data_IF_791002481165
#
_entry.id   IF_791002481165
#
_cell.length_a   1.000
_cell.length_b   1.000
_cell.length_c   1.000
_cell.angle_alpha   90.00
_cell.angle_beta   90.00
_cell.angle_gamma   90.00
#
_symmetry.space_group_name_H-M   'P 1'
#
loop_
_entity.id
_entity.type
_entity.pdbx_description
1 polymer ?
#
# COMPACT_ATOMS: atom_id res chain seq x y z
N UNK A 1 23.01 -8.89 12.99
CA UNK A 1 23.62 -8.30 12.23
C UNK A 1 25.14 -8.95 11.67
N UNK A 2 25.53 -9.87 12.38
CA UNK A 2 26.71 -10.87 12.08
C UNK A 2 26.61 -12.00 10.72
N UNK A 3 25.01 -12.08 10.13
CA UNK A 3 24.53 -12.57 8.94
C UNK A 3 24.64 -12.09 7.52
N UNK A 4 24.59 -10.91 7.43
CA UNK A 4 24.41 -10.33 6.44
C UNK A 4 26.62 -10.06 6.11
N UNK A 5 27.18 -9.93 6.67
CA UNK A 5 28.32 -9.30 5.94
C UNK A 5 28.77 -7.79 6.19
N UNK A 6 27.53 -7.35 6.49
CA UNK A 6 27.14 -5.40 6.27
C UNK A 6 28.02 -4.79 7.94
N UNK A 7 29.11 -3.90 7.53
CA UNK A 7 29.55 -3.49 8.62
C UNK A 7 28.32 -2.50 9.23
N UNK A 8 28.28 -2.48 10.77
CA UNK A 8 27.24 -0.74 11.08
C UNK A 8 27.55 0.16 10.56
N UNK A 9 28.75 0.64 9.61
CA UNK A 9 28.80 1.91 9.62
C UNK A 9 28.58 2.15 8.21
N UNK A 10 28.45 1.30 7.42
CA UNK A 10 28.05 0.90 5.91
C UNK A 10 26.53 1.01 6.10
N UNK A 11 25.61 0.15 7.17
CA UNK A 11 23.99 0.49 7.11
C UNK A 11 24.28 2.20 7.47
N UNK A 12 24.33 2.99 8.24
CA UNK A 12 24.15 4.55 8.76
C UNK A 12 24.83 5.16 7.59
N UNK A 13 25.64 4.44 6.66
CA UNK A 13 26.03 5.83 5.27
C UNK A 13 24.90 5.58 4.23
N UNK A 14 23.83 4.65 4.40
CA UNK A 14 22.79 4.39 3.36
C UNK A 14 21.81 4.67 3.95
N UNK A 15 21.72 4.48 5.03
CA UNK A 15 19.80 4.24 5.58
C UNK A 15 20.35 5.14 7.11
N UNK A 16 19.03 5.92 7.23
CA UNK A 16 19.14 6.69 8.74
C UNK A 16 18.85 5.53 9.32
N UNK A 17 17.55 4.96 9.45
CA UNK A 17 17.44 3.81 10.73
C UNK A 17 17.00 2.63 9.49
N UNK A 18 15.93 1.44 10.55
CA UNK A 18 15.72 0.54 9.96
C UNK A 18 14.38 0.42 9.58
N UNK A 19 13.32 1.58 9.66
CA UNK A 19 12.56 2.14 8.89
C UNK A 19 12.86 2.85 7.88
N UNK A 20 13.48 3.69 7.14
CA UNK A 20 14.60 4.15 6.17
C UNK A 20 14.90 2.84 5.04
N UNK A 21 15.52 2.11 6.03
CA UNK A 21 15.73 0.73 4.93
C UNK A 21 14.55 -0.33 4.40
N UNK A 22 13.35 -0.43 5.48
CA UNK A 22 11.98 -0.79 5.15
C UNK A 22 11.71 0.14 3.87
N UNK A 23 11.16 1.11 4.07
CA UNK A 23 10.73 2.12 3.02
C UNK A 23 11.70 1.82 1.49
N UNK A 24 12.77 1.73 1.66
CA UNK A 24 13.76 1.49 0.81
C UNK A 24 13.47 0.42 0.02
N UNK A 25 13.61 -0.90 0.36
CA UNK A 25 13.29 -2.33 -0.12
C UNK A 25 11.78 -2.19 -0.59
N UNK A 26 10.74 -1.35 0.62
CA UNK A 26 9.13 -1.15 0.03
C UNK A 26 8.97 -0.59 -1.19
N UNK A 27 10.00 0.22 -1.27
CA UNK A 27 10.25 1.18 -3.10
C UNK A 27 10.81 0.06 -4.08
N UNK A 28 12.14 -0.24 -3.65
CA UNK A 28 12.77 -1.60 -4.90
C UNK A 28 11.53 -2.70 -5.54
N UNK A 29 11.14 -3.12 -4.12
CA UNK A 29 10.79 -4.22 -4.79
C UNK A 29 9.21 -4.02 -5.48
N UNK A 30 8.53 -2.81 -4.81
CA UNK A 30 7.18 -2.10 -5.04
C UNK A 30 7.85 -1.54 -6.70
N UNK A 31 9.04 -0.75 -7.13
CA UNK A 31 9.10 -0.32 -8.54
C UNK A 31 9.29 -1.79 -9.50
N UNK A 32 9.72 -2.97 -9.00
CA UNK A 32 10.20 -3.50 -9.66
C UNK A 32 8.76 -4.42 -9.86
N UNK A 33 7.27 -4.33 -9.16
CA UNK A 33 6.29 -4.67 -9.11
C UNK A 33 5.12 -4.25 -10.26
N UNK A 34 5.80 -2.43 -10.20
CA UNK A 34 4.90 -1.37 -11.14
C UNK A 34 5.66 -1.54 -12.22
N UNK A 35 7.31 -1.85 -12.47
CA UNK A 35 8.03 -2.04 -14.32
C UNK A 35 7.06 -2.92 -14.54
N UNK A 36 6.85 -3.99 -14.27
CA UNK A 36 6.26 -4.99 -15.08
C UNK A 36 4.45 -4.37 -14.66
N UNK A 37 4.52 -3.99 -16.01
CA UNK A 37 2.92 -3.70 -16.51
C UNK A 37 2.01 -4.66 -15.65
N UNK A 38 1.61 -4.03 -14.77
CA UNK A 38 0.68 -4.88 -13.58
C UNK A 38 -0.71 -4.23 -13.62
N UNK A 39 -1.51 -4.69 -15.08
CA UNK A 39 -2.89 -4.31 -15.09
C UNK A 39 -3.53 -4.41 -14.03
N UNK A 40 -3.51 -3.74 -13.32
CA UNK A 40 -4.29 -3.48 -11.99
C UNK A 40 -5.70 -3.15 -11.82
N UNK A 41 -6.71 -3.78 -12.56
CA UNK A 41 -8.04 -3.41 -12.76
C UNK A 41 -8.58 -3.27 -11.17
N UNK A 42 -7.89 -3.95 -9.95
CA UNK A 42 -8.97 -3.91 -8.59
C UNK A 42 -7.88 -3.69 -7.95
N UNK A 43 -8.47 -3.31 -6.69
CA UNK A 43 -7.61 -2.69 -5.37
C UNK A 43 -7.09 -4.03 -4.91
N UNK A 44 -7.71 -5.04 -4.67
CA UNK A 44 -7.36 -6.46 -3.83
C UNK A 44 -6.23 -6.80 -4.96
N UNK A 45 -6.12 -6.72 -6.34
CA UNK A 45 -4.65 -7.05 -6.76
C UNK A 45 -3.54 -6.11 -6.01
N UNK A 46 -3.81 -4.63 -6.52
CA UNK A 46 -3.17 -3.78 -5.07
C UNK A 46 -2.24 -4.29 -3.80
N UNK A 47 -3.35 -4.99 -3.64
CA UNK A 47 -3.27 -5.20 -1.83
C UNK A 47 -2.89 -6.88 -2.00
N UNK A 48 -2.92 -7.55 -2.95
CA UNK A 48 -2.56 -9.12 -2.42
C UNK A 48 -0.53 -8.78 -2.77
N UNK A 49 -0.22 -7.91 -3.89
CA UNK A 49 1.32 -7.61 -3.47
C UNK A 49 2.24 -7.09 -2.28
N UNK A 50 1.73 -6.41 -1.61
CA UNK A 50 1.51 -5.43 -0.38
C UNK A 50 1.54 -6.75 0.98
N UNK A 51 0.40 -7.24 0.41
CA UNK A 51 0.02 -8.56 1.66
C UNK A 51 0.82 -9.63 1.54
N UNK A 52 1.61 -9.98 0.46
CA UNK A 52 2.91 -10.86 0.42
C UNK A 52 3.66 -10.39 0.69
N UNK A 53 4.41 -9.56 0.56
CA UNK A 53 5.55 -8.79 0.86
C UNK A 53 5.50 -8.51 2.58
N UNK A 54 4.78 -8.33 3.46
CA UNK A 54 4.44 -8.04 4.62
C UNK A 54 4.25 -9.51 5.78
N UNK A 55 3.59 -10.93 4.38
CA UNK A 55 3.96 -11.79 5.14
C UNK A 55 5.23 -12.47 5.18
N UNK A 56 5.87 -12.23 4.10
CA UNK A 56 7.11 -13.02 3.95
C UNK A 56 8.30 -12.12 4.86
N UNK A 57 8.35 -10.73 5.11
CA UNK A 57 8.87 -10.36 6.26
C UNK A 57 8.58 -10.02 7.28
N UNK A 58 7.42 -11.07 7.82
CA UNK A 58 6.11 -10.52 9.14
C UNK A 58 6.93 -10.32 9.71
N UNK A 59 8.24 -11.09 10.68
CA UNK A 59 8.96 -10.12 11.74
C UNK A 59 9.77 -9.27 11.78
N UNK A 60 10.28 -8.74 10.91
CA UNK A 60 11.11 -7.38 10.66
C UNK A 60 9.56 -6.15 10.59
N UNK A 61 8.72 -6.57 9.98
CA UNK A 61 7.33 -5.17 9.92
C UNK A 61 6.28 -5.47 11.24
N UNK A 62 6.68 -6.58 12.10
CA UNK A 62 5.87 -6.42 13.41
C UNK A 62 7.22 -5.89 14.18
N UNK A 63 8.45 -5.80 14.04
CA UNK A 63 9.38 -5.19 14.92
C UNK A 63 9.21 -3.63 14.48
N UNK A 64 8.79 -3.46 13.30
CA UNK A 64 9.21 -1.75 13.40
C UNK A 64 8.00 -1.16 13.76
N UNK A 65 6.52 -1.82 13.52
CA UNK A 65 5.36 -1.57 14.06
C UNK A 65 5.08 -1.36 15.54
N UNK A 66 5.71 -2.54 16.48
CA UNK A 66 6.18 -2.50 17.40
C UNK A 66 6.99 -1.53 18.23
N UNK A 67 7.83 -1.04 17.35
CA UNK A 67 9.40 0.02 18.05
C UNK A 67 8.88 0.99 18.45
N UNK A 68 9.62 1.65 19.00
CA UNK A 68 9.60 3.21 19.43
C UNK A 68 9.51 4.48 18.04
N UNK A 69 9.90 3.36 17.00
CA UNK A 69 9.84 3.99 15.58
C UNK A 69 7.99 3.82 15.22
N UNK A 70 7.08 3.33 15.32
CA UNK A 70 6.59 3.13 15.22
C UNK A 70 5.71 4.27 14.11
N UNK A 71 5.33 5.50 14.90
CA UNK A 71 5.25 6.49 13.79
C UNK A 71 5.57 6.45 12.42
N UNK A 72 7.23 6.54 12.68
CA UNK A 72 7.69 6.73 11.03
C UNK A 72 7.28 5.26 10.21
N UNK A 73 7.32 4.29 10.70
CA UNK A 73 6.37 3.41 9.92
C UNK A 73 5.68 3.30 9.36
N UNK A 74 4.45 3.96 10.37
CA UNK A 74 3.18 4.69 10.01
C UNK A 74 3.15 5.15 8.51
N UNK A 75 3.87 6.45 8.65
CA UNK A 75 4.47 7.69 8.15
C UNK A 75 4.81 6.95 6.39
N UNK A 76 5.35 5.74 6.58
CA UNK A 76 5.97 5.16 5.48
C UNK A 76 4.98 4.02 4.82
N UNK A 77 4.28 3.85 5.66
CA UNK A 77 2.91 2.75 5.18
C UNK A 77 2.33 3.45 4.57
N UNK A 78 1.36 4.97 5.39
CA UNK A 78 1.27 5.81 4.42
C UNK A 78 1.20 5.99 3.09
N UNK A 79 2.58 6.64 2.48
CA UNK A 79 3.23 6.66 1.27
C UNK A 79 3.09 5.39 0.05
N UNK A 80 3.01 4.14 0.71
CA UNK A 80 2.66 3.24 0.16
C UNK A 80 1.67 3.03 0.14
N UNK A 81 0.03 3.10 0.71
CA UNK A 81 -0.50 2.75 0.25
C UNK A 81 -1.12 4.33 -0.63
N UNK A 82 -0.29 5.79 -0.39
CA UNK A 82 -1.12 6.77 -1.04
C UNK A 82 -0.46 6.49 -2.47
N UNK A 83 0.86 5.62 -2.80
CA UNK A 83 1.62 5.48 -4.31
C UNK A 83 0.44 3.72 -5.04
N UNK A 84 0.03 3.39 -4.38
CA UNK A 84 -1.11 1.88 -4.38
C UNK A 84 -1.88 2.39 -5.33
N UNK A 85 -3.06 4.03 -4.39
CA UNK A 85 -4.22 4.11 -4.74
C UNK A 85 -3.96 5.14 -5.32
N UNK A 86 -2.94 5.86 -6.01
CA UNK A 86 -2.28 6.61 -7.51
C UNK A 86 -2.43 5.41 -8.65
N UNK A 87 -2.03 4.82 -8.35
CA UNK A 87 -2.02 3.66 -9.67
C UNK A 87 -3.76 2.76 -9.51
N UNK A 88 -4.29 3.23 -8.92
CA UNK A 88 -4.98 2.47 -8.94
C UNK A 88 -6.19 3.10 -9.85
N UNK A 89 -6.39 4.47 -9.22
CA UNK A 89 -7.00 5.50 -9.95
C UNK A 89 -6.54 5.69 -10.97
N UNK A 90 -5.45 5.85 -11.37
CA UNK A 90 -5.37 6.03 -13.16
C UNK A 90 -5.34 4.71 -14.12
N UNK A 91 -5.27 3.38 -13.69
CA UNK A 91 -6.39 2.79 -14.29
C UNK A 91 -7.72 2.83 -14.34
N UNK A 92 -8.25 3.25 -13.39
CA UNK A 92 -9.97 3.09 -13.27
C UNK A 92 -10.57 4.44 -14.21
N UNK A 93 -9.95 5.66 -14.08
CA UNK A 93 -10.00 6.75 -14.42
C UNK A 93 -9.82 6.53 -15.62
N UNK A 94 -8.94 5.83 -16.46
CA UNK A 94 -8.37 6.06 -17.93
C UNK A 94 -9.18 5.78 -18.37
N UNK A 95 -9.45 7.16 -19.64
CA UNK A 95 -10.89 7.46 -20.53
C UNK A 95 -11.70 8.05 -20.02
N UNK A 96 -11.62 8.76 -18.50
CA UNK A 96 -12.40 9.20 -17.94
C UNK A 96 -11.74 10.90 -17.41
N UNK A 97 -13.09 11.97 -17.98
CA UNK A 97 -13.15 13.21 -17.96
C UNK A 97 -13.31 13.55 -16.66
N UNK A 98 -12.70 13.55 -15.32
CA UNK A 98 -13.39 13.96 -13.40
C UNK A 98 -12.60 15.21 -13.25
N UNK A 99 -13.16 15.96 -12.69
CA UNK A 99 -12.09 16.98 -11.68
C UNK A 99 -11.07 16.61 -11.04
N UNK A 100 -10.32 17.76 -11.06
CA UNK A 100 -8.67 17.29 -9.98
C UNK A 100 -9.02 17.35 -8.34
N UNK A 101 -10.53 17.88 -8.20
CA UNK A 101 -11.01 17.87 -7.39
C UNK A 101 -11.73 16.81 -6.45
N UNK A 102 -12.28 15.98 -7.33
CA UNK A 102 -13.16 14.81 -7.09
C UNK A 102 -11.87 13.88 -7.09
N UNK A 103 -11.26 13.53 -8.33
CA UNK A 103 -9.70 12.93 -8.18
C UNK A 103 -9.18 12.85 -6.78
N UNK A 104 -8.79 14.22 -6.11
CA UNK A 104 -8.36 14.41 -4.84
C UNK A 104 -9.27 13.89 -3.74
N UNK A 105 -10.58 13.58 -3.83
CA UNK A 105 -11.71 12.70 -2.43
C UNK A 105 -11.17 12.02 -3.23
N UNK A 106 -11.19 11.39 -4.22
CA UNK A 106 -11.21 9.76 -4.35
C UNK A 106 -9.86 9.26 -4.04
N UNK A 107 -8.89 9.75 -3.82
CA UNK A 107 -7.64 9.35 -3.70
C UNK A 107 -7.35 9.39 -1.92
N UNK A 108 -7.89 10.22 -1.74
CA UNK A 108 -8.02 10.64 0.09
C UNK A 108 -9.26 9.01 0.72
N UNK A 109 -9.97 9.45 -0.02
CA UNK A 109 -10.86 7.92 0.59
C UNK A 109 -10.12 6.68 0.42
N UNK A 110 -9.72 6.26 -1.11
CA UNK A 110 -9.49 4.82 -1.03
C UNK A 110 -7.84 5.00 -0.07
N UNK A 111 -6.96 5.69 -0.05
CA UNK A 111 -5.98 5.88 0.90
C UNK A 111 -6.57 5.19 2.06
N UNK A 112 -7.46 6.35 2.50
CA UNK A 112 -7.62 5.74 3.76
C UNK A 112 -8.40 4.93 4.97
N UNK A 113 -8.85 4.06 3.25
CA UNK A 113 -9.43 2.43 3.47
C UNK A 113 -8.49 1.76 3.45
N UNK A 114 -7.32 1.79 2.32
CA UNK A 114 -6.44 0.96 2.27
C UNK A 114 -5.23 0.97 3.72
N UNK A 115 -5.18 2.41 4.29
CA UNK A 115 -3.97 2.49 5.43
C UNK A 115 -5.09 1.62 6.77
N UNK A 116 -6.31 2.44 6.33
CA UNK A 116 -7.00 1.59 7.77
C UNK A 116 -6.75 0.11 7.98
N UNK A 117 -6.97 -0.61 7.12
CA UNK A 117 -7.39 -2.15 6.57
C UNK A 117 -5.77 -2.75 7.30
N UNK A 118 -4.91 -1.90 6.59
CA UNK A 118 -3.35 -2.16 6.96
C UNK A 118 -2.83 -2.42 8.03
N UNK A 119 -3.31 -0.84 9.08
CA UNK A 119 -3.07 -0.77 10.48
C UNK A 119 -3.92 -1.86 11.51
N UNK A 120 -5.46 -2.33 10.98
CA UNK A 120 -6.09 -2.96 11.45
C UNK A 120 -5.42 -3.79 11.77
N UNK A 121 -5.42 -4.52 10.24
CA UNK A 121 -4.59 -6.32 10.47
C UNK A 121 -3.41 -6.12 11.21
N UNK A 122 -2.40 -5.10 11.12
CA UNK A 122 -0.74 -5.39 11.77
C UNK A 122 -1.45 -5.20 13.71
N UNK A 123 -2.15 -4.50 13.78
CA UNK A 123 -2.72 -4.51 15.38
C UNK A 123 -3.28 -6.18 15.71
N UNK A 124 -3.66 -6.57 14.59
CA UNK A 124 -4.24 -8.35 15.01
C UNK A 124 -2.87 -9.22 14.71
N UNK A 125 -1.78 -8.61 14.55
CA UNK A 125 -0.61 -9.34 14.37
C UNK A 125 -0.59 -10.22 13.18
N UNK A 126 -1.57 -9.64 12.50
CA UNK A 126 -1.84 -10.40 10.97
C UNK A 126 -2.14 -11.68 10.62
N UNK A 127 -3.07 -11.64 11.60
CA UNK A 127 -3.57 -12.93 11.88
C UNK A 127 -5.06 -13.41 11.02
N UNK A 128 -5.49 -12.27 11.05
CA UNK A 128 -6.95 -11.90 10.00
C UNK A 128 -6.43 -12.14 8.44
N UNK A 129 -7.59 -13.39 7.67
CA UNK A 129 -7.41 -13.60 6.34
C UNK A 129 -8.12 -11.95 5.73
N UNK A 130 -7.09 -10.76 5.27
CA UNK A 130 -7.19 -9.75 5.05
C UNK A 130 -7.73 -10.12 3.12
N UNK A 131 -7.12 -10.84 2.64
CA UNK A 131 -7.69 -11.14 1.60
C UNK A 131 -8.91 -11.45 1.22
N UNK A 132 -9.51 -12.37 1.81
CA UNK A 132 -10.77 -13.05 2.06
C UNK A 132 -11.85 -11.93 2.80
N UNK A 133 -11.26 -10.92 3.15
CA UNK A 133 -12.06 -9.61 3.21
C UNK A 133 -12.28 -8.41 2.16
N UNK A 134 -11.11 -8.41 2.03
CA UNK A 134 -10.69 -7.90 0.59
C UNK A 134 -11.88 -8.16 -0.59
N UNK A 135 -11.96 -9.16 -0.85
CA UNK A 135 -12.63 -10.02 -1.64
C UNK A 135 -13.98 -10.18 -1.85
N UNK A 136 -14.32 -10.15 0.10
CA UNK A 136 -15.79 -9.68 0.37
C UNK A 136 -16.36 -8.79 -0.25
N UNK A 137 -15.83 -7.50 0.57
CA UNK A 137 -16.03 -6.18 0.08
C UNK A 137 -16.23 -6.06 -1.47
N UNK A 138 -15.18 -6.37 -2.08
CA UNK A 138 -14.70 -6.07 -3.51
C UNK A 138 -16.55 -6.64 -4.04
N UNK A 139 -17.08 -7.83 -3.82
CA UNK A 139 -18.20 -8.01 -4.04
C UNK A 139 -19.53 -7.42 -3.72
N UNK A 140 -19.14 -7.03 -2.24
CA UNK A 140 -20.41 -6.34 -2.24
C UNK A 140 -20.59 -4.66 -2.20
N UNK A 141 -18.85 -4.59 -2.94
CA UNK A 141 -19.09 -2.85 -4.01
C UNK A 141 -19.19 -2.93 -5.59
N UNK A 142 -19.46 -4.43 -5.88
CA UNK A 142 -19.58 -4.34 -7.71
C UNK A 142 -20.06 -3.21 -7.77
N UNK A 143 -20.03 -2.79 -8.90
CA UNK A 143 -20.54 -1.58 -10.32
C UNK A 143 -20.44 -0.54 -9.18
N UNK A 144 -20.08 -0.29 -8.04
CA UNK A 144 -19.92 0.91 -7.40
C UNK A 144 -19.13 1.69 -7.76
N UNK A 145 -17.60 1.45 -8.29
CA UNK A 145 -17.08 2.36 -8.76
C UNK A 145 -17.35 2.70 -9.99
N UNK A 146 -18.23 2.13 -10.94
CA UNK A 146 -18.93 2.91 -12.51
C UNK A 146 -19.58 4.08 -12.02
N UNK A 147 -20.47 3.19 -10.86
CA UNK A 147 -21.66 4.59 -10.36
C UNK A 147 -21.06 5.87 -9.82
N UNK A 148 -20.16 5.95 -8.91
CA UNK A 148 -18.74 7.24 -8.77
C UNK A 148 -18.13 7.87 -10.46
N UNK A 149 -17.54 6.83 -10.68
CA UNK A 149 -16.83 7.39 -12.45
C UNK A 149 -18.47 7.96 -12.67
N UNK A 150 -19.34 7.77 -13.16
CA UNK A 150 -20.66 8.38 -13.96
C UNK A 150 -21.31 9.57 -13.73
N UNK A 151 -20.91 10.14 -11.58
CA UNK A 151 -21.67 10.90 -10.95
C UNK A 151 -20.59 12.12 -11.36
N UNK A 152 -19.11 11.29 -11.56
CA UNK A 152 -17.77 12.43 -11.44
C UNK A 152 -17.51 13.19 -12.93
N UNK A 153 -18.04 12.44 -13.85
CA UNK A 153 -17.64 13.06 -15.16
C UNK A 153 -18.28 14.26 -15.75
N UNK A 154 -17.58 14.75 -16.20
CA UNK A 154 -17.59 15.99 -16.64
C UNK A 154 -18.39 15.75 -17.89
N UNK A 155 -19.62 16.47 -18.30
CA UNK A 155 -20.38 16.63 -19.79
C UNK A 155 -19.83 17.60 -20.31
#
# INVERSE_FOLDING_TARGET
>A
MLKCGVNRNTFYYYFRDLPDLAEAVVEEDYGQVTEGSLDIHTLGECLDACIRFALEHRNAVMHLYRSTNRERFILSTRRVCDRITEQYLNTILAGHHITQEDRKYLHTYYRSILLGWTLDWLEDDMKSDIRKQSGRISQLKQGHMEDIIRRCEIK
#
